data_IF_639122710703
#
_entry.id   IF_639122710703
#
_cell.length_a   1.000
_cell.length_b   1.000
_cell.length_c   1.000
_cell.angle_alpha   90.00
_cell.angle_beta   90.00
_cell.angle_gamma   90.00
#
_symmetry.space_group_name_H-M   'P 1'
#
loop_
_entity.id
_entity.type
_entity.pdbx_description
1 polymer ?
#
# COMPACT_ATOMS: atom_id res chain seq x y z
N UNK A 1 25.95 -6.57 21.09
CA UNK A 1 24.84 -7.06 20.43
C UNK A 1 23.70 -6.49 20.77
N UNK A 2 22.85 -6.30 19.71
CA UNK A 2 21.22 -5.95 20.12
C UNK A 2 20.75 -7.28 19.85
N UNK A 3 20.08 -7.63 20.75
CA UNK A 3 19.14 -8.88 21.09
C UNK A 3 18.26 -8.76 19.48
N UNK A 4 18.05 -9.86 18.84
CA UNK A 4 16.80 -9.29 17.43
C UNK A 4 16.12 -10.67 17.96
N UNK A 5 15.10 -10.45 18.87
CA UNK A 5 13.96 -11.52 18.86
C UNK A 5 13.00 -10.84 18.19
N UNK A 6 12.54 -11.77 17.56
CA UNK A 6 11.39 -11.25 16.94
C UNK A 6 10.42 -11.43 17.85
N UNK A 7 9.97 -10.33 18.16
CA UNK A 7 8.98 -10.27 19.18
C UNK A 7 7.15 -9.95 18.01
N UNK A 8 6.78 -11.02 18.23
CA UNK A 8 5.60 -11.15 17.73
C UNK A 8 4.64 -10.19 17.50
N UNK A 9 4.30 -9.58 17.93
CA UNK A 9 3.64 -7.91 18.61
C UNK A 9 4.39 -6.88 17.25
N UNK A 10 5.62 -7.07 17.10
CA UNK A 10 6.00 -6.48 16.31
C UNK A 10 5.80 -6.78 14.82
N UNK A 11 6.09 -7.48 14.46
CA UNK A 11 5.54 -8.47 13.25
C UNK A 11 3.57 -7.82 12.86
N UNK A 12 2.97 -8.45 13.83
CA UNK A 12 1.67 -8.16 14.12
C UNK A 12 1.59 -6.63 14.06
N UNK A 13 1.78 -5.91 13.87
CA UNK A 13 1.71 -4.22 14.30
C UNK A 13 2.40 -3.87 13.00
N UNK A 14 3.29 -4.75 12.25
CA UNK A 14 3.93 -4.60 10.96
C UNK A 14 2.55 -4.87 9.85
N UNK A 15 1.63 -6.12 10.35
CA UNK A 15 0.75 -6.12 9.14
C UNK A 15 -0.19 -5.42 9.30
N UNK A 16 -0.15 -5.15 10.53
CA UNK A 16 -1.42 -3.97 10.37
C UNK A 16 -1.09 -2.27 9.51
N UNK A 17 -0.01 -2.21 9.75
CA UNK A 17 0.59 -1.26 8.96
C UNK A 17 0.96 -1.18 7.46
N UNK A 18 1.02 -2.77 6.73
CA UNK A 18 0.54 -2.87 5.97
C UNK A 18 -1.20 -2.77 5.11
N UNK A 19 -1.87 -3.36 5.87
CA UNK A 19 -3.23 -3.44 6.05
C UNK A 19 -3.84 -2.31 5.87
N UNK A 20 -3.55 -1.25 6.69
CA UNK A 20 -4.32 0.37 6.35
C UNK A 20 -3.56 0.68 5.35
N UNK A 21 -1.85 0.91 5.28
CA UNK A 21 -0.97 1.05 3.96
C UNK A 21 -2.40 0.81 2.75
N UNK A 22 -2.58 -0.73 2.40
CA UNK A 22 -3.42 -1.37 1.19
C UNK A 22 -4.75 -0.71 1.29
N UNK A 23 -5.50 -0.23 2.06
CA UNK A 23 -6.11 0.85 2.03
C UNK A 23 -6.36 2.30 1.80
N UNK A 24 -5.23 3.01 2.55
CA UNK A 24 -4.80 4.27 1.79
C UNK A 24 -4.83 4.06 0.12
N UNK A 25 -3.98 3.15 -0.02
CA UNK A 25 -3.38 3.19 -2.05
C UNK A 25 -4.93 2.93 -2.30
N UNK A 26 -5.43 1.75 -2.10
CA UNK A 26 -6.82 2.08 -2.47
C UNK A 26 -7.40 3.31 -2.80
N UNK A 27 -7.37 3.73 -1.74
CA UNK A 27 -8.26 5.19 -1.80
C UNK A 27 -7.82 6.19 -2.40
N UNK A 28 -6.20 6.49 -2.13
CA UNK A 28 -6.30 7.61 -3.37
C UNK A 28 -6.05 7.20 -4.64
N UNK A 29 -5.97 6.05 -5.31
CA UNK A 29 -6.04 5.48 -6.95
C UNK A 29 -7.74 5.81 -6.65
N UNK A 30 -8.92 5.59 -5.75
CA UNK A 30 -10.10 6.04 -6.17
C UNK A 30 -10.38 7.47 -6.25
N UNK A 31 -9.23 8.45 -5.71
CA UNK A 31 -9.27 9.49 -6.11
C UNK A 31 -9.28 10.22 -6.98
N UNK A 32 -7.25 9.54 -7.21
CA UNK A 32 -6.63 10.26 -8.14
C UNK A 32 -7.65 9.88 -10.15
N UNK A 33 -8.12 8.94 -10.23
CA UNK A 33 -8.64 7.69 -10.90
C UNK A 33 -10.18 8.45 -11.97
N UNK A 34 -10.97 9.40 -10.87
CA UNK A 34 -12.08 10.07 -11.32
C UNK A 34 -11.80 11.37 -11.83
N UNK A 35 -12.65 11.07 -13.30
CA UNK A 35 -12.99 12.48 -13.64
C UNK A 35 -13.74 13.52 -13.22
N UNK A 36 -13.70 14.64 -13.35
CA UNK A 36 -14.11 15.96 -12.72
C UNK A 36 -15.20 16.04 -12.86
N UNK A 37 -16.09 15.05 -13.67
CA UNK A 37 -17.99 15.72 -13.72
C UNK A 37 -18.81 14.04 -13.53
N UNK A 38 -18.69 13.16 -12.25
CA UNK A 38 -19.45 12.36 -12.11
C UNK A 38 -19.33 12.28 -10.61
N UNK A 39 -20.57 11.60 -10.23
CA UNK A 39 -20.85 11.94 -8.90
C UNK A 39 -20.24 10.79 -7.79
N UNK A 40 -19.60 11.34 -6.68
CA UNK A 40 -18.86 10.55 -5.89
C UNK A 40 -19.18 9.45 -5.58
N UNK A 41 -19.19 8.47 -6.61
CA UNK A 41 -19.62 6.97 -6.17
C UNK A 41 -18.08 5.99 -5.87
N UNK A 42 -17.94 6.01 -5.01
CA UNK A 42 -16.70 5.66 -4.40
C UNK A 42 -17.02 3.68 -4.36
N UNK A 43 -16.11 3.47 -5.89
CA UNK A 43 -15.82 2.36 -6.01
C UNK A 43 -14.39 1.77 -6.12
N UNK A 44 -13.70 1.34 -5.07
CA UNK A 44 -12.25 1.55 -5.07
C UNK A 44 -11.44 0.26 -5.85
N UNK A 45 -12.26 -0.72 -6.00
CA UNK A 45 -12.24 -2.20 -6.35
C UNK A 45 -12.09 -2.21 -8.27
N UNK A 46 -13.38 -1.23 -8.61
CA UNK A 46 -13.28 -0.82 -9.88
C UNK A 46 -12.12 -0.24 -10.39
N UNK A 47 -11.79 0.91 -9.57
CA UNK A 47 -10.97 2.06 -10.27
C UNK A 47 -9.15 1.75 -10.27
N UNK A 48 -9.39 0.65 -9.19
CA UNK A 48 -7.91 0.12 -9.48
C UNK A 48 -7.78 -1.14 -10.51
N UNK A 49 -8.97 -1.97 -10.56
CA UNK A 49 -8.48 -2.93 -12.00
C UNK A 49 -8.45 -2.25 -13.08
N UNK A 50 -9.40 -0.95 -13.38
CA UNK A 50 -8.96 0.11 -14.55
C UNK A 50 -7.66 0.77 -14.17
N UNK A 51 -6.97 1.19 -13.39
CA UNK A 51 -5.85 1.73 -13.28
C UNK A 51 -4.89 0.87 -13.61
N UNK A 52 -4.63 -0.70 -12.98
CA UNK A 52 -3.77 -1.66 -13.46
C UNK A 52 -4.11 -1.83 -14.74
N UNK A 53 -4.79 -1.98 -15.10
CA UNK A 53 -5.08 -2.73 -16.59
C UNK A 53 -4.44 -1.69 -17.52
N UNK A 54 -4.89 -0.30 -17.43
CA UNK A 54 -4.42 0.65 -18.24
C UNK A 54 -3.06 0.96 -18.37
N UNK A 55 -2.53 0.76 -17.41
CA UNK A 55 -1.08 1.50 -16.80
C UNK A 55 -0.03 -0.25 -17.24
N UNK A 56 -0.64 -1.16 -17.52
CA UNK A 56 -0.02 -2.76 -17.86
C UNK A 56 -0.37 -2.64 -19.32
N UNK A 57 -1.34 -2.17 -19.78
CA UNK A 57 -1.79 -2.42 -21.50
C UNK A 57 -1.25 -1.15 -21.59
N UNK A 58 -0.30 0.05 -21.43
CA UNK A 58 0.41 0.98 -22.13
C UNK A 58 1.82 0.06 -22.06
N UNK A 59 2.14 0.43 -20.84
CA UNK A 59 3.76 -0.27 -21.06
C UNK A 59 4.03 -1.61 -21.07
N UNK A 60 3.02 -2.34 -21.09
CA UNK A 60 3.15 -4.06 -22.20
C UNK A 60 3.97 -4.64 -20.43
N UNK A 61 5.03 -5.66 -20.59
CA UNK A 61 5.78 -6.03 -19.66
C UNK A 61 6.69 -5.57 -18.61
N UNK A 62 7.38 -4.01 -19.22
CA UNK A 62 7.99 -2.97 -18.30
C UNK A 62 6.87 -2.54 -17.40
N UNK A 63 5.62 -2.26 -17.79
CA UNK A 63 4.21 -1.96 -16.99
C UNK A 63 4.09 -3.18 -15.86
N UNK A 64 4.50 -4.03 -15.78
CA UNK A 64 4.18 -5.52 -14.76
C UNK A 64 5.31 -5.06 -13.63
N UNK A 65 7.00 -5.09 -14.48
CA UNK A 65 8.27 -5.32 -13.55
C UNK A 65 8.07 -3.66 -12.55
N UNK A 66 7.39 -2.35 -13.56
CA UNK A 66 7.68 -1.50 -12.67
C UNK A 66 6.58 -1.20 -11.71
N UNK A 67 5.17 -1.54 -11.77
CA UNK A 67 4.18 -1.77 -10.98
C UNK A 67 4.32 -2.59 -10.06
N UNK A 68 5.14 -3.61 -10.12
CA UNK A 68 5.30 -4.48 -8.74
C UNK A 68 6.62 -4.20 -8.13
N UNK A 69 7.39 -3.68 -8.42
CA UNK A 69 8.69 -3.30 -8.19
C UNK A 69 8.17 -1.84 -6.97
N UNK A 70 7.05 -0.87 -7.92
CA UNK A 70 6.46 0.22 -6.82
C UNK A 70 5.89 -0.46 -5.66
N UNK A 71 4.79 -1.58 -5.99
CA UNK A 71 4.25 -2.29 -4.72
C UNK A 71 4.73 -2.93 -3.59
N UNK A 72 5.65 -3.34 -4.44
CA UNK A 72 6.97 -4.29 -3.24
C UNK A 72 7.64 -3.19 -2.52
N UNK A 73 7.51 -1.55 -3.12
CA UNK A 73 8.30 -0.34 -2.30
C UNK A 73 7.27 -0.05 -1.11
N UNK A 74 6.50 0.06 -1.99
CA UNK A 74 5.03 0.46 -1.13
C UNK A 74 4.58 -0.21 -0.10
N UNK A 75 4.80 -1.32 0.27
CA UNK A 75 4.65 -2.35 1.36
C UNK A 75 5.50 -2.40 2.15
N UNK A 76 6.54 -2.12 2.04
CA UNK A 76 7.56 -1.93 2.76
C UNK A 76 8.13 -0.85 3.52
N UNK A 77 7.93 0.25 2.67
CA UNK A 77 7.54 1.44 3.96
C UNK A 77 6.26 1.47 4.39
N UNK A 78 5.37 1.02 4.41
CA UNK A 78 4.00 0.44 5.06
C UNK A 78 4.60 -0.47 6.42
N UNK A 79 4.64 -1.44 6.30
CA UNK A 79 5.49 -2.27 6.82
C UNK A 79 6.47 -1.70 7.95
N UNK A 80 7.53 -1.04 7.42
CA UNK A 80 8.68 -0.09 8.18
C UNK A 80 7.46 0.89 8.93
N UNK A 81 7.00 1.74 8.95
CA UNK A 81 5.92 2.38 9.49
C UNK A 81 5.24 2.00 10.43
N UNK A 82 4.39 0.91 10.14
CA UNK A 82 3.95 0.04 10.80
C UNK A 82 4.31 -0.24 12.47
N UNK A 83 5.75 -1.05 12.06
CA UNK A 83 6.91 -1.43 12.97
C UNK A 83 7.73 0.14 13.98
N UNK A 84 7.63 0.96 12.95
CA UNK A 84 8.50 2.46 14.08
C UNK A 84 7.57 2.99 14.65
N UNK A 85 5.70 3.18 14.50
CA UNK A 85 4.92 3.39 15.45
C UNK A 85 4.55 2.55 16.28
N UNK A 86 4.93 1.29 16.10
CA UNK A 86 4.87 0.18 17.42
C UNK A 86 6.12 0.69 18.38
N UNK A 87 6.87 1.13 17.77
CA UNK A 87 8.20 1.16 18.89
C UNK A 87 8.23 2.46 19.90
N UNK A 88 6.69 3.66 19.26
CA UNK A 88 7.01 4.83 19.77
C UNK A 88 5.72 4.53 20.35
N UNK A 89 4.88 3.76 20.49
CA UNK A 89 3.88 3.62 21.51
C UNK A 89 3.80 2.78 22.36
N UNK A 90 4.76 1.72 22.23
CA UNK A 90 4.99 -0.08 22.97
C UNK A 90 6.70 -0.23 23.80
N UNK A 91 7.28 1.42 23.24
CA UNK A 91 8.97 1.32 23.94
C UNK A 91 9.39 2.02 25.06
N UNK A 92 8.49 3.68 24.96
CA UNK A 92 8.36 4.07 26.09
C UNK A 92 8.14 2.82 27.58
#
# INVERSE_FOLDING_TARGET
MRRRTLNKNKIISGCIGLLVGYIIMILLIDAISKPDQIPVSFKPIESIETYIFSFVFTLGTLGWILGSLLFIGYLVVFYYLGTWVYKLMFKN
#
